data_IF_907110715909
#
_entry.id   IF_907110715909
#
_cell.length_a   1.000
_cell.length_b   1.000
_cell.length_c   1.000
_cell.angle_alpha   90.00
_cell.angle_beta   90.00
_cell.angle_gamma   90.00
#
_symmetry.space_group_name_H-M   'P 1'
#
loop_
_entity.id
_entity.type
_entity.pdbx_description
1 polymer ?
#
# COMPACT_ATOMS: atom_id res chain seq x y z
N UNK A 1 20.67 -2.27 3.71
CA UNK A 1 19.46 -2.10 2.94
C UNK A 1 19.16 -3.20 2.28
N UNK A 2 18.03 -4.30 3.09
CA UNK A 2 18.38 -5.56 2.81
C UNK A 2 16.95 -5.84 1.16
N UNK A 3 16.16 -5.15 0.96
CA UNK A 3 15.05 -5.35 0.29
C UNK A 3 15.33 -4.86 -1.45
N UNK A 4 16.57 -3.85 -1.60
CA UNK A 4 17.47 -3.38 -2.70
C UNK A 4 18.10 -4.75 -3.27
N UNK A 5 18.99 -5.14 -2.19
CA UNK A 5 19.16 -6.70 -2.76
C UNK A 5 18.70 -7.51 -3.63
N UNK A 6 17.25 -7.97 -3.03
CA UNK A 6 16.55 -8.48 -3.04
C UNK A 6 15.57 -8.31 -4.78
N UNK A 7 15.61 -6.79 -4.44
CA UNK A 7 15.17 -7.01 -5.95
C UNK A 7 15.65 -6.61 -7.03
N UNK A 8 17.40 -6.23 -6.86
CA UNK A 8 18.52 -6.19 -7.75
C UNK A 8 18.38 -7.62 -8.60
N UNK A 9 18.51 -8.68 -7.37
CA UNK A 9 18.59 -10.36 -7.93
C UNK A 9 17.45 -10.81 -8.34
N UNK A 10 16.42 -10.15 -8.40
CA UNK A 10 14.99 -10.14 -9.32
C UNK A 10 14.99 -9.53 -10.34
N UNK A 11 16.22 -8.92 -10.73
CA UNK A 11 16.35 -7.93 -11.93
C UNK A 11 15.41 -6.86 -12.08
N UNK A 12 15.15 -5.87 -10.79
CA UNK A 12 14.88 -4.92 -11.34
C UNK A 12 14.86 -3.86 -11.82
N UNK A 13 14.54 -3.33 -13.12
CA UNK A 13 15.15 -2.55 -13.82
C UNK A 13 15.23 -0.89 -13.96
N UNK A 14 14.43 -0.56 -12.80
CA UNK A 14 14.22 0.95 -12.45
C UNK A 14 14.79 1.47 -10.85
N UNK A 15 15.33 2.22 -10.44
CA UNK A 15 15.09 2.43 -9.13
C UNK A 15 14.60 3.69 -9.20
N UNK A 16 13.54 4.27 -7.85
CA UNK A 16 13.49 5.95 -8.01
C UNK A 16 14.15 6.23 -6.90
N UNK A 17 14.50 7.23 -7.12
CA UNK A 17 15.20 8.06 -5.87
C UNK A 17 13.90 8.49 -4.71
N UNK A 18 14.42 8.73 -3.78
CA UNK A 18 13.29 9.10 -2.24
C UNK A 18 13.79 11.00 -2.43
N UNK A 19 12.76 11.51 -1.86
CA UNK A 19 12.60 12.96 -1.35
C UNK A 19 13.48 13.74 -0.08
N UNK A 20 13.33 12.18 0.62
CA UNK A 20 14.40 12.26 1.79
C UNK A 20 15.81 13.02 1.87
N UNK A 21 16.34 13.28 3.25
CA UNK A 21 17.87 13.04 3.26
C UNK A 21 18.00 12.03 4.12
N UNK A 22 19.14 11.82 4.18
CA UNK A 22 20.06 10.62 4.75
C UNK A 22 20.97 11.30 5.62
N UNK A 23 21.05 11.76 6.96
CA UNK A 23 21.66 12.22 7.69
C UNK A 23 22.20 13.91 7.24
N UNK A 24 21.24 14.46 6.87
CA UNK A 24 21.28 15.82 6.38
C UNK A 24 21.27 16.30 4.72
N UNK A 25 21.79 15.03 3.95
CA UNK A 25 22.34 15.42 2.72
C UNK A 25 21.22 14.25 2.22
N UNK A 26 20.80 15.16 0.72
CA UNK A 26 19.22 15.13 0.37
C UNK A 26 19.85 13.42 -0.87
N UNK A 27 18.46 12.51 -0.90
CA UNK A 27 19.01 11.31 -1.44
C UNK A 27 19.19 12.24 -2.82
N UNK A 28 18.69 12.35 -4.07
CA UNK A 28 18.60 12.72 -5.22
C UNK A 28 20.17 13.85 -5.73
N UNK A 29 20.69 14.15 -4.48
CA UNK A 29 22.13 14.66 -4.43
C UNK A 29 23.70 13.62 -4.10
N UNK A 30 22.70 12.41 -3.42
CA UNK A 30 23.72 11.27 -2.48
C UNK A 30 24.48 10.41 -3.50
N UNK A 31 25.85 10.92 -3.93
CA UNK A 31 26.34 10.29 -5.26
C UNK A 31 27.18 9.00 -4.54
N UNK A 32 26.88 8.88 -2.81
CA UNK A 32 27.80 7.68 -2.11
C UNK A 32 26.89 6.56 -1.98
N UNK A 33 26.20 6.86 -1.75
CA UNK A 33 24.34 5.87 -1.62
C UNK A 33 24.04 5.58 -3.47
N UNK A 34 24.42 6.26 -4.57
CA UNK A 34 23.55 6.03 -5.71
C UNK A 34 24.58 5.68 -6.36
N UNK A 35 25.89 6.11 -6.48
CA UNK A 35 26.86 5.43 -7.20
C UNK A 35 27.13 4.41 -6.60
N UNK A 36 28.17 4.78 -5.48
CA UNK A 36 28.63 3.99 -5.25
C UNK A 36 28.71 2.92 -4.63
N UNK A 37 27.25 2.97 -3.82
CA UNK A 37 26.51 1.89 -2.85
C UNK A 37 25.79 1.03 -3.92
N UNK A 38 24.64 1.48 -4.90
CA UNK A 38 23.17 1.32 -5.58
C UNK A 38 24.24 0.62 -6.64
N UNK A 39 25.02 1.68 -7.53
CA UNK A 39 25.55 1.08 -8.88
C UNK A 39 26.75 0.33 -8.62
N UNK A 40 27.57 0.11 -7.81
CA UNK A 40 29.00 0.16 -8.06
C UNK A 40 28.89 -0.97 -6.80
N UNK A 41 28.86 -1.09 -5.59
CA UNK A 41 28.51 -2.01 -4.66
C UNK A 41 27.46 -3.10 -4.90
N UNK A 42 26.25 -2.77 -4.65
CA UNK A 42 25.00 -3.91 -5.35
C UNK A 42 25.11 -4.35 -6.81
N UNK A 43 25.89 -3.59 -7.85
CA UNK A 43 26.04 -3.87 -9.29
C UNK A 43 24.54 -3.75 -9.95
N UNK A 44 23.87 -2.87 -9.60
CA UNK A 44 22.65 -2.07 -10.12
C UNK A 44 23.20 -1.82 -11.80
N UNK A 45 22.51 -2.61 -12.72
CA UNK A 45 22.46 -2.16 -13.89
C UNK A 45 21.33 -1.75 -14.58
N UNK A 46 20.20 -1.54 -14.16
CA UNK A 46 19.28 -0.45 -14.70
C UNK A 46 19.62 0.99 -14.63
N UNK A 47 18.31 1.56 -14.70
CA UNK A 47 18.76 3.69 -14.78
C UNK A 47 18.04 3.98 -13.16
N UNK A 48 18.11 4.82 -13.00
CA UNK A 48 17.94 5.79 -11.89
C UNK A 48 17.09 6.71 -11.99
N UNK A 49 16.04 6.69 -11.28
CA UNK A 49 15.00 8.16 -12.02
C UNK A 49 14.88 8.54 -10.78
N UNK A 50 14.33 10.01 -11.05
CA UNK A 50 13.82 10.72 -9.76
C UNK A 50 12.36 10.97 -9.82
N UNK A 51 12.22 11.11 -8.26
CA UNK A 51 10.96 11.09 -7.90
C UNK A 51 10.13 12.46 -8.73
N UNK A 52 9.04 13.19 -8.25
CA UNK A 52 8.36 14.05 -9.18
C UNK A 52 8.64 15.25 -8.42
N UNK A 53 9.51 16.02 -9.63
CA UNK A 53 9.81 16.96 -9.14
C UNK A 53 11.45 16.99 -8.06
N UNK A 54 11.73 15.94 -7.78
CA UNK A 54 12.77 15.31 -6.72
C UNK A 54 14.01 16.29 -7.13
N UNK A 55 14.45 16.49 -8.16
CA UNK A 55 16.04 17.51 -8.20
C UNK A 55 15.34 19.06 -7.63
N UNK A 56 14.26 19.49 -8.09
CA UNK A 56 14.06 20.70 -7.71
C UNK A 56 13.93 20.95 -5.91
N UNK A 57 13.28 20.19 -5.49
CA UNK A 57 13.55 20.36 -3.82
C UNK A 57 15.04 19.61 -3.29
N UNK A 58 15.88 19.77 -4.01
CA UNK A 58 17.39 19.49 -3.38
C UNK A 58 17.56 20.78 -2.98
N UNK A 59 17.56 21.81 -3.10
CA UNK A 59 17.40 23.69 -2.56
C UNK A 59 16.38 23.70 -2.05
N UNK A 60 16.42 24.90 -0.92
CA UNK A 60 15.77 25.60 0.24
C UNK A 60 15.91 26.62 0.00
N UNK A 61 15.02 27.77 -0.50
CA UNK A 61 13.26 27.45 -1.14
C UNK A 61 13.80 25.89 -2.16
N UNK A 62 12.53 25.60 -2.68
CA UNK A 62 12.85 24.69 -3.68
C UNK A 62 12.77 25.45 -5.21
N UNK A 63 13.73 24.93 -5.72
CA UNK A 63 14.20 25.78 -7.13
C UNK A 63 14.52 26.55 -6.79
N UNK A 64 15.21 27.14 -5.88
CA UNK A 64 15.78 28.36 -5.79
C UNK A 64 17.32 28.17 -6.60
N UNK A 65 17.91 27.25 -6.89
CA UNK A 65 18.93 27.31 -7.88
C UNK A 65 18.87 25.78 -8.62
N UNK A 66 18.26 25.44 -9.73
CA UNK A 66 17.50 24.52 -10.96
C UNK A 66 19.10 23.88 -11.06
N UNK A 67 19.75 24.93 -12.18
CA UNK A 67 21.12 24.43 -12.46
C UNK A 67 22.04 23.56 -11.52
N UNK A 68 22.29 24.02 -10.26
CA UNK A 68 22.91 23.39 -8.97
C UNK A 68 22.35 21.84 -9.07
N UNK A 69 20.35 22.13 -8.56
CA UNK A 69 19.66 20.72 -8.74
C UNK A 69 19.90 19.65 -9.93
N UNK A 70 20.48 20.42 -11.47
CA UNK A 70 20.24 19.47 -12.38
C UNK A 70 21.86 18.74 -11.82
N UNK A 71 22.95 19.64 -12.02
CA UNK A 71 24.45 19.31 -11.66
C UNK A 71 24.36 18.03 -10.34
N UNK A 72 23.84 18.28 -9.59
CA UNK A 72 24.31 17.43 -8.17
C UNK A 72 23.41 16.30 -8.48
N UNK A 73 22.35 16.34 -9.13
CA UNK A 73 20.66 14.92 -9.34
C UNK A 73 21.98 14.12 -10.37
N UNK A 74 22.32 15.21 -11.87
CA UNK A 74 23.83 13.87 -12.55
C UNK A 74 24.69 13.50 -12.02
N UNK A 75 25.28 13.67 -11.56
CA UNK A 75 27.11 13.54 -10.81
C UNK A 75 26.11 12.67 -9.91
N UNK A 76 25.42 12.80 -9.12
CA UNK A 76 25.03 11.41 -7.78
C UNK A 76 24.52 10.26 -8.31
N UNK A 77 24.01 10.42 -9.93
CA UNK A 77 23.88 9.36 -10.89
C UNK A 77 22.50 8.79 -11.00
N UNK A 78 21.26 9.93 -11.05
CA UNK A 78 20.36 10.09 -11.34
C UNK A 78 20.24 10.03 -13.24
N UNK A 79 20.01 9.30 -13.70
CA UNK A 79 19.16 8.82 -14.97
C UNK A 79 18.56 9.58 -15.78
N UNK A 80 17.37 9.30 -15.49
CA UNK A 80 15.85 9.73 -15.83
C UNK A 80 15.69 10.88 -14.72
N UNK A 81 15.31 12.06 -14.91
CA UNK A 81 14.96 13.20 -13.99
C UNK A 81 12.97 12.76 -14.57
N UNK A 82 11.90 12.79 -13.53
CA UNK A 82 10.88 13.56 -13.50
C UNK A 82 10.10 14.76 -13.53
N UNK A 83 10.63 15.47 -15.04
CA UNK A 83 10.04 16.70 -15.08
C UNK A 83 8.76 16.79 -15.58
N UNK A 84 7.72 16.99 -14.51
CA UNK A 84 6.10 16.58 -14.99
C UNK A 84 5.25 17.85 -16.06
N UNK A 85 5.52 19.40 -15.85
CA UNK A 85 4.91 20.16 -16.10
C UNK A 85 5.75 21.02 -17.38
N UNK A 86 6.92 21.40 -17.21
CA UNK A 86 7.60 21.82 -17.88
C UNK A 86 8.82 21.24 -19.13
N UNK A 87 7.98 20.49 -19.79
CA UNK A 87 8.00 19.70 -20.50
C UNK A 87 9.18 19.88 -22.26
N UNK A 88 8.59 21.86 -22.94
CA UNK A 88 9.18 22.05 -23.99
C UNK A 88 10.79 22.59 -23.63
N UNK A 89 11.16 22.31 -22.14
CA UNK A 89 13.33 22.29 -22.42
C UNK A 89 13.31 20.76 -22.74
N UNK A 90 12.70 19.94 -22.71
CA UNK A 90 13.06 18.59 -22.66
C UNK A 90 12.95 17.81 -23.63
N UNK A 91 11.33 18.16 -24.55
CA UNK A 91 10.75 17.64 -25.96
C UNK A 91 11.25 17.75 -27.04
N UNK A 92 12.27 19.18 -26.77
CA UNK A 92 13.08 19.53 -28.12
C UNK A 92 13.82 18.05 -28.64
N UNK A 93 14.20 17.37 -28.03
CA UNK A 93 15.14 15.98 -27.71
C UNK A 93 14.88 14.76 -28.14
N UNK A 94 13.11 14.49 -27.33
CA UNK A 94 12.69 13.43 -27.85
C UNK A 94 11.67 12.98 -28.91
N UNK A 95 11.84 13.47 -29.92
CA UNK A 95 10.48 13.19 -30.61
C UNK A 95 11.38 12.63 -32.26
N UNK A 96 11.67 11.31 -31.62
CA UNK A 96 11.31 10.55 -32.81
C UNK A 96 11.45 8.74 -32.44
N UNK A 97 10.74 8.32 -31.33
CA UNK A 97 10.63 6.92 -30.99
C UNK A 97 9.52 6.94 -30.27
N UNK A 98 8.35 6.50 -30.41
CA UNK A 98 7.11 5.95 -29.84
C UNK A 98 6.50 4.65 -30.77
N UNK A 99 7.06 3.31 -29.95
CA UNK A 99 5.72 2.41 -30.04
C UNK A 99 4.39 2.58 -29.52
N UNK A 100 3.54 2.44 -30.60
CA UNK A 100 2.51 2.95 -29.87
C UNK A 100 1.31 1.49 -29.36
N UNK A 101 0.99 2.40 -27.99
CA UNK A 101 0.19 1.23 -27.29
C UNK A 101 -1.08 0.12 -28.24
N UNK A 102 -0.25 -0.70 -27.57
CA UNK A 102 -1.57 -2.19 -28.37
C UNK A 102 -3.17 -2.23 -27.41
N UNK A 103 -3.67 -1.79 -28.87
CA UNK A 103 -5.45 -1.49 -28.03
C UNK A 103 -5.63 -3.34 -27.77
N UNK A 104 -5.55 -4.09 -27.78
CA UNK A 104 -5.21 -5.69 -28.22
C UNK A 104 -5.89 -5.91 -26.23
N UNK A 105 -4.38 -4.93 -25.21
CA UNK A 105 -4.34 -5.10 -24.21
C UNK A 105 -5.33 -4.66 -23.16
N UNK A 106 -6.26 -3.71 -23.73
CA UNK A 106 -7.42 -3.10 -23.05
C UNK A 106 -8.31 -4.24 -22.17
N UNK A 107 -8.40 -5.38 -22.75
CA UNK A 107 -9.46 -6.49 -22.76
C UNK A 107 -8.64 -7.12 -21.26
N UNK A 108 -7.42 -6.85 -20.60
CA UNK A 108 -6.87 -7.83 -19.31
C UNK A 108 -7.40 -6.32 -18.05
N UNK A 109 -7.66 -4.84 -18.23
CA UNK A 109 -8.16 -4.44 -17.23
C UNK A 109 -9.39 -4.59 -16.46
N UNK A 110 -9.73 -4.81 -15.02
CA UNK A 110 -10.63 -5.17 -14.42
C UNK A 110 -11.04 -6.71 -14.77
N UNK A 111 -10.46 -7.71 -15.61
CA UNK A 111 -10.61 -8.98 -15.36
C UNK A 111 -10.98 -9.79 -14.37
N UNK A 112 -11.87 -11.10 -14.85
CA UNK A 112 -12.95 -11.34 -13.26
C UNK A 112 -11.41 -11.93 -12.50
N UNK A 113 -10.37 -12.65 -13.42
CA UNK A 113 -9.65 -13.65 -12.58
C UNK A 113 -8.12 -12.40 -11.67
N UNK A 114 -8.48 -11.20 -12.44
CA UNK A 114 -7.16 -10.00 -11.88
C UNK A 114 -8.36 -9.79 -9.47
N UNK A 115 -9.57 -9.76 -10.55
CA UNK A 115 -10.76 -9.67 -9.40
C UNK A 115 -10.70 -10.89 -8.21
N UNK A 116 -10.44 -12.22 -8.45
CA UNK A 116 -10.53 -13.10 -8.16
C UNK A 116 -9.07 -13.36 -7.14
N UNK A 117 -7.99 -12.73 -7.53
CA UNK A 117 -6.92 -12.91 -6.92
C UNK A 117 -6.55 -11.49 -6.26
N UNK A 118 -7.16 -10.16 -6.54
CA UNK A 118 -7.38 -8.90 -5.12
C UNK A 118 -8.44 -9.39 -4.32
N UNK A 119 -9.02 -10.22 -4.00
CA UNK A 119 -10.77 -10.60 -3.81
C UNK A 119 -9.73 -11.54 -2.53
N UNK A 120 -9.15 -12.90 -3.00
CA UNK A 120 -7.65 -13.55 -2.41
C UNK A 120 -6.62 -12.78 -1.27
N UNK A 121 -6.12 -11.59 -2.07
CA UNK A 121 -5.45 -10.80 -1.10
C UNK A 121 -6.07 -10.04 -0.17
N UNK A 122 -7.04 -9.52 -0.52
CA UNK A 122 -8.26 -9.05 0.31
C UNK A 122 -8.45 -10.05 2.02
N UNK A 123 -8.86 -11.03 1.63
CA UNK A 123 -9.24 -12.12 2.76
C UNK A 123 -7.71 -12.48 3.33
N UNK A 124 -6.74 -12.34 2.70
CA UNK A 124 -5.10 -12.64 3.18
C UNK A 124 -4.62 -11.70 4.15
N UNK A 125 -4.84 -10.29 3.74
CA UNK A 125 -4.24 -9.37 4.55
C UNK A 125 -5.22 -8.81 5.69
N UNK A 126 -6.46 -9.35 6.09
CA UNK A 126 -7.45 -9.25 7.51
C UNK A 126 -6.58 -9.50 8.36
N UNK A 127 -6.37 -8.88 9.41
CA UNK A 127 -6.04 -9.47 11.14
C UNK A 127 -6.94 -9.38 12.11
N UNK A 128 -7.85 -10.15 12.60
CA UNK A 128 -8.03 -10.49 14.29
C UNK A 128 -7.73 -10.20 14.70
N UNK A 129 -8.66 -8.98 15.71
CA UNK A 129 -7.75 -8.39 17.23
C UNK A 129 -8.64 -8.87 17.71
N UNK A 130 -9.41 -9.04 17.68
CA UNK A 130 -10.54 -9.58 19.36
C UNK A 130 -11.49 -10.53 18.39
N UNK A 131 -12.21 -11.47 19.48
CA UNK A 131 -13.11 -12.66 18.94
C UNK A 131 -14.01 -12.78 19.90
N UNK A 132 -14.97 -11.68 21.08
CA UNK A 132 -15.27 -12.07 21.72
C UNK A 132 -14.35 -11.25 23.30
N UNK A 133 -15.46 -11.40 24.02
CA UNK A 133 -14.88 -11.24 25.70
C UNK A 133 -14.88 -12.41 26.15
N UNK A 134 -15.19 -13.50 26.11
CA UNK A 134 -14.83 -14.90 26.49
C UNK A 134 -14.58 -15.49 25.29
N UNK A 135 -12.72 -16.28 25.72
CA UNK A 135 -12.34 -17.29 24.86
C UNK A 135 -13.04 -18.40 24.48
N UNK A 136 -14.17 -18.75 25.19
CA UNK A 136 -14.51 -20.22 24.88
C UNK A 136 -15.88 -19.74 24.16
N UNK A 137 -16.44 -18.80 24.24
CA UNK A 137 -17.71 -18.04 23.44
C UNK A 137 -17.43 -17.06 22.04
N UNK A 138 -16.33 -17.30 21.19
CA UNK A 138 -15.77 -16.75 19.90
C UNK A 138 -17.19 -16.34 19.21
N UNK A 139 -17.17 -14.78 18.69
CA UNK A 139 -17.81 -14.37 17.64
C UNK A 139 -18.23 -14.53 16.16
N UNK A 140 -16.85 -14.67 15.91
CA UNK A 140 -16.75 -15.00 14.53
C UNK A 140 -15.79 -16.34 13.85
N UNK A 141 -16.43 -17.70 13.39
CA UNK A 141 -17.28 -17.01 12.18
C UNK A 141 -18.47 -16.61 12.39
N UNK A 142 -19.18 -15.53 11.59
CA UNK A 142 -20.54 -15.41 11.56
C UNK A 142 -21.06 -16.62 11.21
N UNK A 143 -22.50 -16.93 11.60
CA UNK A 143 -23.63 -17.43 10.90
C UNK A 143 -23.91 -17.06 9.79
N UNK A 144 -23.93 -17.41 8.92
CA UNK A 144 -24.46 -17.13 7.11
C UNK A 144 -26.02 -17.11 7.18
N UNK A 145 -26.75 -18.15 8.30
CA UNK A 145 -27.97 -17.05 8.33
C UNK A 145 -28.99 -16.92 10.15
N UNK A 146 -28.37 -15.42 9.68
CA UNK A 146 -29.29 -14.92 10.94
C UNK A 146 -30.51 -14.47 10.67
N UNK A 147 -31.54 -13.90 11.74
CA UNK A 147 -32.52 -13.31 11.65
C UNK A 147 -32.64 -11.76 10.86
N UNK A 148 -31.18 -11.12 11.46
CA UNK A 148 -30.58 -9.86 11.56
C UNK A 148 -29.28 -9.71 11.69
N UNK A 149 -28.59 -8.89 10.57
CA UNK A 149 -27.29 -8.25 11.02
C UNK A 149 -26.87 -6.31 10.86
N UNK A 150 -26.31 -6.08 11.79
CA UNK A 150 -25.12 -4.78 11.34
C UNK A 150 -24.32 -4.99 10.36
N UNK A 151 -23.82 -3.77 9.50
CA UNK A 151 -23.11 -3.02 8.83
C UNK A 151 -23.34 -1.65 9.31
N UNK A 152 -22.28 -0.90 10.17
CA UNK A 152 -22.76 0.52 10.47
C UNK A 152 -21.24 0.89 10.01
N UNK A 153 -20.72 2.05 10.16
CA UNK A 153 -19.35 3.14 9.71
C UNK A 153 -19.33 3.80 9.14
N UNK A 154 -19.02 4.92 8.50
CA UNK A 154 -18.78 5.40 7.39
C UNK A 154 -17.97 4.91 6.24
N UNK A 155 -17.06 3.80 6.55
CA UNK A 155 -17.04 2.82 5.49
C UNK A 155 -16.93 1.66 5.43
N UNK A 156 -18.76 1.38 5.63
CA UNK A 156 -19.05 0.05 5.53
C UNK A 156 -19.80 0.46 3.51
N UNK A 157 -20.22 1.58 3.47
CA UNK A 157 -20.87 1.14 2.20
C UNK A 157 -19.80 2.69 1.16
N UNK A 158 -18.28 2.71 1.16
CA UNK A 158 -17.87 3.51 0.80
C UNK A 158 -16.78 3.13 -0.22
N UNK A 159 -16.82 3.00 -1.46
CA UNK A 159 -15.95 2.36 -1.96
C UNK A 159 -14.63 3.13 -2.00
N UNK A 160 -14.77 4.51 -2.69
CA UNK A 160 -13.74 5.39 -2.22
C UNK A 160 -12.56 5.33 -0.64
N UNK A 161 -13.46 4.93 0.27
CA UNK A 161 -12.38 4.66 1.20
C UNK A 161 -12.29 3.72 1.80
N UNK A 162 -12.66 2.40 1.54
CA UNK A 162 -12.20 1.43 1.74
C UNK A 162 -10.78 1.24 0.13
N UNK A 163 -10.75 1.31 -0.80
CA UNK A 163 -9.36 2.12 -1.69
C UNK A 163 -8.63 2.78 -1.08
N UNK A 164 -8.23 3.75 -0.49
CA UNK A 164 -7.84 4.90 0.25
C UNK A 164 -7.02 5.87 -1.20
N UNK A 165 -6.06 6.75 -0.53
CA UNK A 165 -5.14 7.30 -1.97
C UNK A 165 -4.49 6.33 -2.88
N UNK A 166 -4.08 7.17 -3.92
CA UNK A 166 -3.76 6.67 -5.43
C UNK A 166 -4.63 5.72 -5.60
N UNK A 167 -6.35 5.70 -5.56
CA UNK A 167 -6.92 5.00 -6.47
C UNK A 167 -8.12 6.44 -6.99
N UNK A 168 -7.84 6.37 -8.64
CA UNK A 168 -8.72 7.28 -9.21
C UNK A 168 -8.07 8.29 -9.32
N UNK A 169 -8.10 9.30 -7.89
CA UNK A 169 -6.54 10.23 -7.73
C UNK A 169 -6.07 10.19 -6.95
N UNK A 170 -5.18 11.30 -6.33
CA UNK A 170 -3.71 11.28 -5.64
C UNK A 170 -4.02 11.33 -4.26
N UNK A 171 -4.62 11.68 -3.81
CA UNK A 171 -5.02 11.65 -1.97
C UNK A 171 -6.46 10.70 -2.41
N UNK A 172 -7.07 10.02 -3.12
CA UNK A 172 -8.06 9.21 -3.55
C UNK A 172 -9.43 10.08 -3.36
N UNK A 173 -10.85 9.32 -3.35
CA UNK A 173 -11.65 9.86 -3.65
C UNK A 173 -12.73 9.53 -2.89
N UNK A 174 -13.67 10.00 -2.37
CA UNK A 174 -14.99 9.56 -1.60
C UNK A 174 -16.10 9.24 -2.82
N UNK A 175 -17.09 7.88 -2.30
CA UNK A 175 -18.37 7.37 -2.89
C UNK A 175 -18.11 6.39 -3.63
N UNK A 176 -19.05 5.87 -4.27
CA UNK A 176 -19.19 4.11 -5.07
C UNK A 176 -19.31 4.66 -6.85
N UNK A 177 -19.24 5.50 -7.10
CA UNK A 177 -19.22 5.88 -8.70
C UNK A 177 -18.30 6.51 -9.55
N UNK A 178 -16.80 6.28 -8.88
CA UNK A 178 -15.59 6.17 -9.03
C UNK A 178 -14.89 5.37 -9.82
N UNK A 179 -15.02 3.95 -9.70
CA UNK A 179 -14.16 2.27 -9.94
C UNK A 179 -15.50 1.63 -9.38
N UNK A 180 -14.89 0.43 -10.39
CA UNK A 180 -16.01 -0.97 -9.98
C UNK A 180 -15.30 -1.63 -8.89
N UNK A 181 -16.04 -2.07 -8.37
CA UNK A 181 -15.73 -2.78 -6.83
C UNK A 181 -16.83 -3.36 -6.30
N UNK A 182 -16.52 -3.80 -5.09
CA UNK A 182 -17.91 -4.32 -4.24
C UNK A 182 -17.56 -3.63 -3.02
N UNK A 183 -18.68 -2.71 -2.48
CA UNK A 183 -18.22 -2.48 -0.76
C UNK A 183 -18.60 -3.71 -0.02
N UNK A 184 -17.78 -3.10 1.50
CA UNK A 184 -18.38 -4.26 2.56
C UNK A 184 -19.98 -4.36 2.92
N UNK A 185 -20.61 -3.24 2.93
CA UNK A 185 -21.80 -3.20 3.04
C UNK A 185 -22.71 -4.64 1.97
N UNK A 186 -22.42 -3.73 0.43
CA UNK A 186 -22.81 -4.51 -0.73
C UNK A 186 -22.70 -6.06 -0.37
N UNK A 187 -21.63 -6.22 0.13
CA UNK A 187 -20.75 -7.92 0.26
C UNK A 187 -21.30 -8.11 1.54
N UNK A 188 -21.97 -7.82 2.43
CA UNK A 188 -22.99 -8.26 3.79
C UNK A 188 -24.54 -8.23 3.35
N UNK A 189 -24.64 -6.87 3.35
CA UNK A 189 -26.31 -6.71 3.08
C UNK A 189 -27.62 -7.30 4.04
N UNK A 190 -27.50 -7.15 5.48
CA UNK A 190 -28.78 -6.55 6.05
C UNK A 190 -28.90 -6.82 7.62
N UNK A 191 -28.75 -5.75 8.32
CA UNK A 191 -29.58 -5.32 9.63
C UNK A 191 -28.47 -4.30 10.69
N UNK A 192 -28.40 -4.62 11.51
CA UNK A 192 -28.25 -3.59 13.00
C UNK A 192 -27.67 -4.70 14.49
N UNK A 193 -26.78 -3.66 14.90
CA UNK A 193 -25.93 -3.93 16.49
C UNK A 193 -25.23 -2.83 17.16
N UNK A 194 -25.52 -2.77 18.17
CA UNK A 194 -25.05 -1.28 19.40
C UNK A 194 -23.58 -1.56 19.66
N UNK A 195 -22.90 -2.77 19.74
CA UNK A 195 -21.91 -2.98 20.18
C UNK A 195 -20.80 -3.81 19.38
N UNK A 196 -19.36 -3.48 19.76
CA UNK A 196 -18.33 -3.95 19.25
C UNK A 196 -17.79 -5.48 19.93
N UNK A 197 -18.15 -6.76 19.50
CA UNK A 197 -18.04 -7.69 19.74
C UNK A 197 -16.97 -8.32 19.26
N UNK A 198 -16.49 -8.02 18.23
CA UNK A 198 -15.20 -8.80 17.22
C UNK A 198 -14.77 -7.26 16.78
N UNK A 199 -13.33 -7.56 16.30
CA UNK A 199 -12.60 -6.12 15.58
C UNK A 199 -11.57 -6.60 14.96
N UNK A 200 -11.39 -6.50 13.47
CA UNK A 200 -10.47 -6.89 12.55
C UNK A 200 -10.11 -5.41 12.13
N UNK A 201 -8.50 -5.47 11.65
CA UNK A 201 -7.97 -4.60 10.72
C UNK A 201 -8.10 -5.12 9.90
N UNK A 202 -8.60 -4.25 9.28
CA UNK A 202 -8.34 -4.37 7.37
C UNK A 202 -7.80 -3.54 6.37
N UNK A 203 -7.07 -2.42 7.19
CA UNK A 203 -6.16 -1.56 6.06
C UNK A 203 -6.71 -0.92 5.37
N UNK A 204 -6.59 -0.85 4.16
CA UNK A 204 -7.23 -0.52 2.56
C UNK A 204 -7.07 -1.05 1.73
N UNK A 205 -8.51 -2.44 1.69
CA UNK A 205 -8.61 -3.79 0.75
C UNK A 205 -8.52 -3.38 -0.19
N UNK A 206 -9.16 -2.56 -1.10
CA UNK A 206 -9.42 -1.82 -2.40
C UNK A 206 -10.40 -2.24 -2.91
N UNK A 207 -11.03 -2.57 -4.05
CA UNK A 207 -12.00 -2.97 -4.73
C UNK A 207 -13.10 -4.34 -4.33
N UNK A 208 -12.05 -5.45 -3.78
CA UNK A 208 -12.68 -6.50 -3.35
C UNK A 208 -13.29 -6.69 -2.27
N UNK A 209 -14.51 -6.28 -1.54
CA UNK A 209 -14.85 -6.23 -0.37
C UNK A 209 -15.18 -7.55 -0.04
N UNK A 210 -15.85 -8.69 -1.01
CA UNK A 210 -15.91 -10.06 -0.69
C UNK A 210 -14.84 -10.66 -0.08
N UNK A 211 -13.87 -10.32 -0.37
CA UNK A 211 -12.34 -10.60 0.79
C UNK A 211 -12.35 -10.37 2.26
N UNK A 212 -13.42 -9.56 2.87
CA UNK A 212 -14.05 -9.50 3.84
C UNK A 212 -15.13 -10.23 4.11
N UNK A 213 -16.01 -10.76 3.59
CA UNK A 213 -16.80 -10.89 4.47
C UNK A 213 -16.56 -12.67 4.03
N UNK A 214 -15.85 -13.54 2.87
CA UNK A 214 -15.16 -14.44 3.01
C UNK A 214 -14.87 -15.10 4.36
N UNK A 215 -13.70 -14.31 5.41
CA UNK A 215 -13.04 -14.70 6.55
C UNK A 215 -14.37 -14.16 7.61
N UNK A 216 -15.37 -13.16 7.56
CA UNK A 216 -16.15 -12.89 8.65
C UNK A 216 -17.40 -14.08 9.05
N UNK A 217 -17.24 -14.58 7.69
CA UNK A 217 -18.59 -15.82 7.69
C UNK A 217 -18.14 -17.21 7.24
N UNK A 218 -16.83 -17.49 7.30
CA UNK A 218 -16.30 -18.75 7.60
C UNK A 218 -15.97 -19.26 6.94
N UNK A 219 -15.91 -18.85 5.09
CA UNK A 219 -14.97 -19.24 3.96
C UNK A 219 -14.06 -19.38 4.00
N UNK A 220 -13.39 -18.70 4.96
CA UNK A 220 -12.03 -18.83 5.14
C UNK A 220 -11.84 -18.38 6.43
N UNK A 221 -10.35 -19.26 6.96
CA UNK A 221 -10.00 -18.94 8.49
C UNK A 221 -9.40 -17.30 8.53
N UNK A 222 -9.23 -16.97 8.98
CA UNK A 222 -8.39 -15.44 9.31
C UNK A 222 -6.71 -15.97 10.20
N UNK A 223 -5.50 -15.92 9.53
CA UNK A 223 -4.79 -16.48 9.44
C UNK A 223 -3.83 -15.95 9.57
N UNK A 224 -3.49 -14.20 9.10
CA UNK A 224 -2.29 -13.84 9.03
C UNK A 224 -2.17 -12.71 9.93
N UNK A 225 -1.08 -12.00 10.44
CA UNK A 225 -0.26 -11.22 11.88
C UNK A 225 0.02 -9.71 11.40
N UNK A 226 -0.61 -9.43 11.98
CA UNK A 226 -0.05 -8.06 11.96
C UNK A 226 1.89 -7.62 12.00
N UNK A 227 1.86 -6.88 10.05
CA UNK A 227 3.10 -6.51 9.62
C UNK A 227 3.74 -5.25 10.31
N UNK A 228 2.99 -4.85 11.00
CA UNK A 228 3.40 -3.48 12.09
C UNK A 228 2.86 -3.64 13.38
N UNK A 229 3.71 -2.95 14.59
CA UNK A 229 3.43 -2.78 15.23
C UNK A 229 2.14 -1.78 15.83
N UNK A 230 1.11 -2.06 17.43
CA UNK A 230 0.07 -1.89 17.06
C UNK A 230 0.65 -0.88 18.45
N UNK A 231 0.18 0.45 18.75
CA UNK A 231 0.69 1.33 19.67
C UNK A 231 -0.21 1.46 20.66
N UNK A 232 -0.24 1.92 21.81
CA UNK A 232 -0.92 2.00 23.08
C UNK A 232 -1.28 3.09 22.73
N UNK A 233 -0.42 4.47 22.82
CA UNK A 233 -0.58 5.77 22.64
C UNK A 233 0.60 6.16 21.39
N UNK A 234 0.01 7.64 21.03
CA UNK A 234 0.94 8.34 19.67
C UNK A 234 2.75 8.31 20.32
N UNK A 235 2.32 9.08 21.78
CA UNK A 235 3.36 9.66 22.43
C UNK A 235 4.93 8.04 22.52
N UNK A 236 4.49 7.15 22.44
CA UNK A 236 5.48 5.53 22.34
C UNK A 236 6.01 5.57 20.65
N UNK A 237 5.62 6.46 19.94
CA UNK A 237 6.66 6.65 18.42
C UNK A 237 7.88 7.63 18.49
N UNK A 238 8.65 7.00 18.10
CA UNK A 238 8.73 5.68 17.12
C UNK A 238 8.90 4.62 18.25
N UNK A 239 8.02 3.05 18.00
CA UNK A 239 8.88 1.93 18.65
C UNK A 239 8.18 0.80 17.63
N UNK A 240 9.52 -0.03 17.28
CA UNK A 240 9.36 -0.99 16.70
C UNK A 240 9.48 -2.23 17.12
N UNK A 241 9.61 -3.82 16.89
CA UNK A 241 10.34 -4.67 17.30
C UNK A 241 11.66 -5.00 17.42
N UNK A 242 12.19 -4.96 18.57
CA UNK A 242 13.81 -4.90 18.89
C UNK A 242 13.97 -3.73 19.63
N UNK A 243 13.29 -2.98 19.73
CA UNK A 243 13.74 -1.89 20.52
C UNK A 243 13.43 -2.25 22.26
N UNK A 244 14.33 -1.55 22.99
CA UNK A 244 14.54 -2.07 24.51
C UNK A 244 13.33 -1.76 25.69
N UNK A 245 12.51 -0.25 25.32
CA UNK A 245 11.22 -0.50 25.29
C UNK A 245 10.05 -0.71 24.30
N UNK A 246 10.18 -1.39 23.91
CA UNK A 246 9.01 -2.19 23.62
C UNK A 246 7.60 -2.48 24.71
N UNK A 247 6.78 -1.84 24.28
CA UNK A 247 5.53 -1.83 25.14
C UNK A 247 4.10 -1.40 23.96
N UNK A 248 3.94 -2.57 23.01
CA UNK A 248 2.88 -2.63 22.08
C UNK A 248 2.03 -3.12 23.08
N UNK A 249 0.39 -2.45 22.01
CA UNK A 249 -0.75 -2.61 22.20
C UNK A 249 -1.37 -3.90 21.96
N UNK A 250 -0.63 -4.27 20.61
CA UNK A 250 -0.48 -5.67 19.71
C UNK A 250 0.21 -5.50 19.41
N UNK A 251 1.43 -7.02 19.38
CA UNK A 251 2.54 -6.59 19.01
C UNK A 251 2.85 -7.09 17.79
N UNK A 252 3.92 -6.81 16.56
CA UNK A 252 4.11 -7.43 15.69
C UNK A 252 4.33 -8.87 15.55
N UNK A 253 3.58 -9.19 14.24
CA UNK A 253 3.27 -11.02 14.44
C UNK A 253 1.77 -11.17 15.12
N UNK A 254 1.10 -10.28 15.47
CA UNK A 254 0.01 -10.57 16.58
C UNK A 254 -0.87 -10.78 15.39
N UNK A 255 -2.09 -11.85 15.61
CA UNK A 255 -3.32 -12.28 15.34
C UNK A 255 -3.85 -13.10 15.23
N UNK A 256 -5.22 -13.37 15.86
CA UNK A 256 -6.13 -14.33 16.40
C UNK A 256 -6.32 -15.36 14.54
N UNK A 257 -6.42 -16.21 15.09
CA UNK A 257 -7.14 -16.99 14.00
C UNK A 257 -8.81 -17.63 14.07
N UNK A 258 -9.32 -17.90 13.32
CA UNK A 258 -10.60 -18.67 13.49
C UNK A 258 -10.78 -19.99 13.15
N UNK A 259 -11.51 -20.97 12.40
CA UNK A 259 -12.13 -21.93 11.73
C UNK A 259 -12.62 -21.95 10.92
N UNK A 260 -12.76 -22.38 9.62
CA UNK A 260 -13.78 -22.30 8.97
C UNK A 260 -15.21 -23.14 9.44
N UNK A 261 -16.69 -22.43 8.97
CA UNK A 261 -17.39 -23.75 9.17
C UNK A 261 -17.27 -24.86 8.29
N UNK A 262 -17.62 -25.83 9.11
CA UNK A 262 -17.48 -26.95 8.61
C UNK A 262 -18.42 -27.45 7.18
N UNK A 263 -18.36 -27.71 5.99
CA UNK A 263 -18.81 -27.80 4.88
C UNK A 263 -20.04 -29.04 5.57
N UNK A 264 -21.05 -28.73 5.58
CA UNK A 264 -21.64 -30.43 5.95
C UNK A 264 -21.96 -30.61 4.29
#
# INVERSE_FOLDING_TARGET
MPAYYNAIAKGVSTIMVSYSSWNGEKMHANRNLITDFLKNSLRFRGFVISDWKGIDKITIPTHANYTYSIYAAITAGVYMVMVPLNYTEFIDGLTLLNPLADHNLVHHIGKKKHRDLAREAVRKSLVLLKNGENPNQPLLPLPKRASKTLVAGSHADNLGYQCGGWTIEWQGVTGNNVTKGTTILSAIKNTYVDKIEALVAAWLPGTEGEGVTDVLFGDYSFMDKLPRTWFKNVDQLPMNIGDSYYDPLFPFGFGLKTKPHKTN
#
